data_IF_685732191023
#
_entry.id   IF_685732191023
#
_cell.length_a   1.000
_cell.length_b   1.000
_cell.length_c   1.000
_cell.angle_alpha   90.00
_cell.angle_beta   90.00
_cell.angle_gamma   90.00
#
_symmetry.space_group_name_H-M   'P 1'
#
loop_
_entity.id
_entity.type
_entity.pdbx_description
1 polymer ?
#
# COMPACT_ATOMS: atom_id res chain seq x y z
N UNK A 1 4.31 19.23 -11.45
CA UNK A 1 5.16 20.10 -10.69
C UNK A 1 6.58 19.55 -11.11
N UNK A 2 7.66 20.48 -11.40
CA UNK A 2 8.91 19.61 -11.24
C UNK A 2 9.36 19.62 -9.75
N UNK A 3 9.76 18.58 -9.42
CA UNK A 3 10.27 17.73 -8.37
C UNK A 3 11.48 18.62 -7.67
N UNK A 4 11.65 18.46 -6.92
CA UNK A 4 13.05 19.39 -5.88
C UNK A 4 14.01 18.37 -6.49
N UNK A 5 15.40 19.27 -6.70
CA UNK A 5 16.65 17.92 -6.80
C UNK A 5 17.15 17.40 -5.79
N UNK A 6 17.14 17.97 -4.92
CA UNK A 6 17.10 17.02 -3.69
C UNK A 6 15.98 15.78 -3.43
N UNK A 7 14.64 16.05 -3.60
CA UNK A 7 13.88 14.49 -3.54
C UNK A 7 14.00 13.42 -4.77
N UNK A 8 14.42 14.25 -6.00
CA UNK A 8 14.61 13.65 -7.54
C UNK A 8 15.75 12.66 -7.19
N UNK A 9 16.91 13.15 -6.32
CA UNK A 9 18.11 12.47 -5.35
C UNK A 9 17.72 10.93 -4.89
N UNK A 10 16.49 11.59 -4.23
CA UNK A 10 16.53 10.49 -3.18
C UNK A 10 15.57 9.08 -3.89
N UNK A 11 15.14 10.13 -4.64
CA UNK A 11 13.86 8.68 -5.62
C UNK A 11 15.28 7.70 -6.48
N UNK A 12 16.07 8.50 -7.42
CA UNK A 12 17.16 7.76 -8.21
C UNK A 12 18.44 7.24 -7.12
N UNK A 13 18.23 7.55 -5.35
CA UNK A 13 19.11 6.47 -4.95
C UNK A 13 18.53 5.49 -4.49
N UNK A 14 17.22 5.08 -3.76
CA UNK A 14 16.19 3.94 -3.66
C UNK A 14 16.02 3.08 -4.77
N UNK A 15 15.13 4.01 -5.80
CA UNK A 15 15.55 2.80 -7.02
C UNK A 15 16.36 2.40 -7.72
N UNK A 16 17.72 3.30 -7.55
CA UNK A 16 19.25 2.32 -8.03
C UNK A 16 19.61 1.05 -6.55
N UNK A 17 19.67 1.37 -5.80
CA UNK A 17 19.48 0.62 -4.61
C UNK A 17 19.10 -1.25 -4.02
N UNK A 18 17.88 -0.69 -4.47
CA UNK A 18 16.91 -1.84 -3.77
C UNK A 18 15.94 -2.14 -5.43
N UNK A 19 15.82 -1.24 -6.72
CA UNK A 19 14.75 -1.81 -8.00
C UNK A 19 13.40 -1.36 -6.94
N UNK A 20 13.54 -0.64 -5.66
CA UNK A 20 12.00 -0.51 -5.44
C UNK A 20 12.00 0.93 -5.22
N UNK A 21 10.39 1.15 -5.70
CA UNK A 21 9.80 2.49 -5.78
C UNK A 21 9.54 3.25 -3.97
N UNK A 22 10.08 4.16 -4.06
CA UNK A 22 9.86 5.21 -2.99
C UNK A 22 8.76 5.49 -2.19
N UNK A 23 8.39 6.05 -1.03
CA UNK A 23 7.17 6.03 -0.90
C UNK A 23 6.51 7.55 -1.88
N UNK A 24 7.44 8.12 -2.38
CA UNK A 24 7.02 9.40 -2.54
C UNK A 24 7.46 9.81 -4.06
N UNK A 25 7.01 10.78 -4.83
CA UNK A 25 7.26 11.02 -6.06
C UNK A 25 6.73 10.68 -6.97
N UNK A 26 5.95 9.14 -6.93
CA UNK A 26 5.69 8.23 -8.22
C UNK A 26 5.39 8.41 -9.61
N UNK A 27 4.90 9.42 -9.36
CA UNK A 27 4.43 10.38 -10.96
C UNK A 27 5.49 10.64 -11.57
N UNK A 28 6.54 10.90 -11.36
CA UNK A 28 7.61 11.18 -12.21
C UNK A 28 8.40 10.50 -13.04
N UNK A 29 8.16 8.96 -12.21
CA UNK A 29 8.57 7.55 -13.30
C UNK A 29 7.12 6.82 -13.71
N UNK A 30 6.13 7.00 -13.25
CA UNK A 30 5.08 6.21 -13.20
C UNK A 30 4.60 6.11 -15.11
N UNK A 31 4.26 4.84 -15.05
CA UNK A 31 4.00 4.87 -16.76
C UNK A 31 2.63 3.69 -17.39
N UNK A 32 1.78 3.94 -17.64
CA UNK A 32 1.11 3.07 -18.34
C UNK A 32 -0.25 2.22 -17.33
N UNK A 33 0.42 2.94 -16.04
CA UNK A 33 -0.76 3.11 -15.28
C UNK A 33 -2.38 3.57 -14.95
N UNK A 34 -2.67 4.81 -15.36
CA UNK A 34 -3.28 5.51 -15.78
C UNK A 34 -4.88 5.43 -16.61
N UNK A 35 -5.11 4.11 -17.36
CA UNK A 35 -5.98 3.40 -17.64
C UNK A 35 -6.97 2.74 -15.88
N UNK A 36 -6.03 2.15 -15.05
CA UNK A 36 -6.58 1.96 -13.73
C UNK A 36 -7.14 2.66 -12.78
N UNK A 37 -5.64 3.76 -12.67
CA UNK A 37 -6.14 4.33 -11.84
C UNK A 37 -7.25 5.67 -11.55
N UNK A 38 -7.43 5.65 -13.31
CA UNK A 38 -8.58 7.04 -13.86
C UNK A 38 -9.99 6.23 -13.13
N UNK A 39 -9.80 5.01 -13.61
CA UNK A 39 -10.95 4.11 -12.79
C UNK A 39 -11.47 4.18 -11.72
N UNK A 40 -10.42 3.86 -11.03
CA UNK A 40 -10.44 3.76 -9.43
C UNK A 40 -10.99 5.14 -8.67
N UNK A 41 -10.19 6.41 -9.50
CA UNK A 41 -10.47 7.53 -8.91
C UNK A 41 -11.94 8.19 -9.71
N UNK A 42 -12.36 8.07 -10.72
CA UNK A 42 -13.93 8.55 -11.09
C UNK A 42 -15.34 7.38 -10.60
N UNK A 43 -14.96 6.23 -10.48
CA UNK A 43 -15.99 5.37 -10.41
C UNK A 43 -16.21 4.65 -8.69
N UNK A 44 -14.88 4.75 -8.08
CA UNK A 44 -14.70 4.44 -6.50
C UNK A 44 -14.24 5.61 -5.66
N UNK A 45 -13.35 6.30 -5.74
CA UNK A 45 -13.02 6.91 -4.38
C UNK A 45 -13.92 8.58 -4.73
N UNK A 46 -13.99 8.93 -6.34
CA UNK A 46 -14.95 10.31 -5.82
C UNK A 46 -16.21 9.52 -6.13
N UNK A 47 -16.52 8.82 -5.72
CA UNK A 47 -17.74 8.16 -6.59
C UNK A 47 -18.35 7.25 -5.27
N UNK A 48 -18.73 5.95 -5.44
CA UNK A 48 -19.45 4.95 -4.79
C UNK A 48 -18.97 4.99 -3.74
N UNK A 49 -17.33 4.94 -3.01
CA UNK A 49 -16.90 4.52 -2.28
C UNK A 49 -17.59 6.08 -0.77
N UNK A 50 -17.83 7.06 -1.28
CA UNK A 50 -18.47 8.30 -1.03
C UNK A 50 -19.78 7.92 -0.32
N UNK A 51 -20.55 7.37 -1.31
CA UNK A 51 -22.14 6.74 -0.91
C UNK A 51 -22.43 5.33 0.19
N UNK A 52 -21.11 5.54 0.89
CA UNK A 52 -20.71 4.21 1.35
C UNK A 52 -20.70 2.36 1.21
N UNK A 53 -20.25 2.47 0.10
CA UNK A 53 -20.10 0.78 -0.37
C UNK A 53 -19.14 0.83 -0.32
N UNK A 54 -18.60 -0.33 -0.41
CA UNK A 54 -17.07 -1.02 -0.44
C UNK A 54 -16.99 -1.49 -1.52
N UNK A 55 -15.85 -1.91 -1.44
CA UNK A 55 -15.06 -2.43 -2.88
C UNK A 55 -14.29 -3.51 -3.11
N UNK A 56 -13.87 -4.66 -3.06
CA UNK A 56 -12.01 -5.62 -2.89
C UNK A 56 -11.92 -5.46 -4.52
N UNK A 57 -10.83 -5.41 -4.41
CA UNK A 57 -9.72 -5.66 -6.02
C UNK A 57 -8.44 -6.13 -5.15
N UNK A 58 -8.49 -7.28 -6.30
CA UNK A 58 -7.05 -8.59 -6.17
C UNK A 58 -5.76 -7.31 -7.39
N UNK A 59 -5.11 -7.53 -6.91
CA UNK A 59 -3.73 -6.93 -7.99
C UNK A 59 -2.96 -8.23 -7.80
N UNK A 60 -2.82 -8.80 -9.16
CA UNK A 60 -1.73 -9.64 -9.76
C UNK A 60 -0.88 -8.92 -10.60
N UNK A 61 0.74 -9.77 -10.46
CA UNK A 61 1.36 -8.98 -11.61
C UNK A 61 2.84 -9.79 -10.56
N UNK A 62 3.82 -10.48 -11.32
CA UNK A 62 4.84 -10.76 -11.01
C UNK A 62 5.76 -10.29 -9.99
N UNK A 63 6.55 -10.94 -9.49
CA UNK A 63 7.56 -10.36 -8.51
C UNK A 63 8.75 -9.07 -9.13
N UNK A 64 8.41 -8.02 -8.34
CA UNK A 64 9.02 -6.94 -9.65
C UNK A 64 8.00 -6.35 -10.45
N UNK A 65 7.28 -6.97 -10.81
CA UNK A 65 5.87 -6.31 -11.68
C UNK A 65 5.55 -4.91 -11.45
N UNK A 66 5.68 -4.51 -10.31
CA UNK A 66 5.19 -3.08 -10.00
C UNK A 66 4.10 -3.37 -9.17
N UNK A 67 4.04 -4.41 -8.37
CA UNK A 67 2.88 -4.31 -7.27
C UNK A 67 2.53 -3.17 -6.12
N UNK A 68 3.93 -2.84 -5.29
CA UNK A 68 3.91 -2.13 -4.48
C UNK A 68 4.04 -0.70 -4.73
N UNK A 69 4.34 -0.57 -6.16
CA UNK A 69 4.39 0.91 -7.00
C UNK A 69 2.94 1.19 -7.30
N UNK A 70 2.30 0.61 -8.04
CA UNK A 70 0.66 0.57 -7.89
C UNK A 70 -0.36 0.69 -7.09
N UNK A 71 0.39 0.09 -5.55
CA UNK A 71 -0.13 0.05 -4.58
C UNK A 71 -0.01 1.41 -4.07
N UNK A 72 0.95 2.30 -3.87
CA UNK A 72 1.31 3.51 -3.81
C UNK A 72 0.52 4.74 -4.95
N UNK A 73 0.31 4.29 -6.16
CA UNK A 73 -0.08 5.24 -6.80
C UNK A 73 -1.75 5.24 -6.26
N UNK A 74 -1.94 4.23 -5.64
CA UNK A 74 -3.67 3.88 -5.41
C UNK A 74 -3.52 4.70 -4.39
N UNK A 75 -2.68 4.82 -2.72
CA UNK A 75 -2.45 5.89 -1.83
C UNK A 75 -1.98 7.17 -1.85
N UNK A 76 -1.38 7.46 -3.28
CA UNK A 76 -1.57 8.86 -3.45
C UNK A 76 -2.59 9.36 -3.71
N UNK A 77 -3.42 8.65 -5.10
CA UNK A 77 -5.09 9.11 -5.47
C UNK A 77 -6.27 9.44 -3.73
N UNK A 78 -5.92 8.24 -3.36
CA UNK A 78 -7.15 7.90 -2.05
C UNK A 78 -6.76 8.98 -0.86
N UNK A 79 -5.43 9.63 -1.19
CA UNK A 79 -4.96 11.18 -0.14
C UNK A 79 -5.75 12.36 -0.97
N UNK A 80 -5.58 12.38 -2.22
CA UNK A 80 -6.33 13.67 -3.03
C UNK A 80 -7.75 13.46 -3.07
N UNK A 81 -8.73 12.09 -2.64
CA UNK A 81 -10.13 12.20 -2.34
C UNK A 81 -10.07 12.09 -0.73
N UNK A 82 -9.08 12.23 0.28
CA UNK A 82 -9.16 12.40 1.41
C UNK A 82 -9.96 11.76 2.08
N UNK A 83 -9.09 10.11 1.63
CA UNK A 83 -9.19 8.82 2.84
C UNK A 83 -8.24 8.48 3.30
N UNK A 84 -8.63 8.28 4.40
CA UNK A 84 -7.49 7.69 5.43
C UNK A 84 -6.64 6.52 4.39
N UNK A 85 -5.20 6.47 4.44
CA UNK A 85 -4.94 4.61 3.92
C UNK A 85 -3.96 4.43 5.22
N UNK A 86 -4.16 2.86 4.81
CA UNK A 86 -3.42 1.80 5.94
C UNK A 86 -2.78 0.79 4.81
N UNK A 87 -1.35 0.66 4.81
CA UNK A 87 -0.45 0.08 3.73
C UNK A 87 0.27 -1.15 4.78
N UNK A 88 0.18 -2.47 4.18
CA UNK A 88 -0.12 -3.73 5.44
C UNK A 88 1.02 -4.44 4.64
N UNK A 89 2.51 -4.48 4.66
CA UNK A 89 3.04 -5.40 4.37
C UNK A 89 2.93 -6.96 4.79
N UNK A 90 1.96 -7.56 3.85
CA UNK A 90 2.11 -9.07 5.21
C UNK A 90 3.00 -9.87 5.17
N UNK A 91 3.75 -10.09 6.17
CA UNK A 91 4.41 -11.41 6.57
C UNK A 91 4.08 -12.06 7.56
N UNK A 92 4.65 -13.76 6.91
CA UNK A 92 4.16 -15.02 7.58
C UNK A 92 4.36 -14.93 8.99
N UNK A 93 5.53 -14.02 9.44
CA UNK A 93 5.66 -13.84 11.12
C UNK A 93 4.66 -13.01 11.62
N UNK A 94 4.55 -11.71 10.92
CA UNK A 94 4.10 -10.77 11.50
C UNK A 94 2.73 -10.34 11.56
N UNK A 95 2.28 -10.57 10.47
CA UNK A 95 0.72 -10.36 9.58
C UNK A 95 0.33 -11.15 9.12
N UNK A 96 0.03 -12.76 9.25
CA UNK A 96 -0.08 -13.81 8.51
C UNK A 96 -2.17 -13.84 8.16
N UNK A 97 -2.03 -13.95 7.83
CA UNK A 97 -3.99 -13.51 7.73
C UNK A 97 -4.47 -14.73 7.86
N UNK A 98 -4.05 -15.53 8.14
CA UNK A 98 -5.08 -16.40 9.33
C UNK A 98 -5.43 -16.37 11.07
N UNK A 99 -4.64 -14.99 11.28
CA UNK A 99 -4.45 -14.24 12.13
C UNK A 99 -5.26 -12.49 12.12
N UNK A 100 -6.80 -12.71 11.67
CA UNK A 100 -7.54 -11.19 11.85
C UNK A 100 -7.16 -10.60 12.90
N UNK A 101 -7.06 -10.78 13.95
CA UNK A 101 -6.04 -10.19 15.32
C UNK A 101 -5.30 -9.36 15.10
N UNK A 102 -4.36 -9.86 14.52
CA UNK A 102 -2.59 -9.43 14.07
C UNK A 102 -2.57 -8.37 12.81
N UNK A 103 -3.56 -9.12 12.11
CA UNK A 103 -4.21 -7.90 10.90
C UNK A 103 -4.67 -7.02 11.16
N UNK A 104 -5.73 -6.65 11.97
CA UNK A 104 -6.59 -5.66 12.64
C UNK A 104 -5.33 -4.51 13.44
N UNK A 105 -4.63 -5.30 14.46
CA UNK A 105 -3.55 -4.19 14.69
C UNK A 105 -2.49 -3.79 13.91
N UNK A 106 -1.95 -4.76 12.90
CA UNK A 106 -1.37 -3.70 11.93
C UNK A 106 -1.72 -2.99 11.01
N UNK A 107 -3.02 -3.01 10.37
CA UNK A 107 -3.97 -1.80 9.99
C UNK A 107 -4.23 -0.53 10.80
N UNK A 108 -4.44 -0.38 12.36
CA UNK A 108 -4.57 0.34 13.45
C UNK A 108 -3.15 0.96 13.35
N UNK A 109 -1.99 -0.11 13.54
CA UNK A 109 -0.58 0.63 13.04
C UNK A 109 0.04 1.46 12.22
N UNK A 110 -0.77 0.98 11.15
CA UNK A 110 -0.07 1.73 9.52
C UNK A 110 -1.38 2.62 8.59
N UNK A 111 -1.91 3.14 9.75
CA UNK A 111 -3.16 4.33 9.50
C UNK A 111 -2.22 5.70 9.28
N UNK A 112 -2.32 5.98 7.97
CA UNK A 112 -2.08 7.44 7.42
C UNK A 112 -3.02 8.48 6.78
N UNK A 113 -3.01 9.35 7.70
CA UNK A 113 -3.73 10.24 6.93
C UNK A 113 -3.63 11.46 5.57
N UNK A 114 -4.36 12.28 5.40
CA UNK A 114 -3.67 12.92 4.09
C UNK A 114 -2.56 13.58 4.62
N UNK A 115 -0.90 13.61 3.56
CA UNK A 115 -0.34 14.42 3.99
C UNK A 115 -0.47 15.80 4.35
N UNK A 116 0.29 16.57 5.41
CA UNK A 116 0.27 18.27 5.24
C UNK A 116 1.30 18.63 4.56
N UNK A 117 2.61 17.68 4.46
CA UNK A 117 3.61 18.22 3.56
C UNK A 117 4.40 16.80 3.00
N UNK A 118 5.95 17.02 2.30
CA UNK A 118 6.58 15.52 2.22
C UNK A 118 7.19 14.99 3.42
N UNK A 119 7.43 16.09 4.82
CA UNK A 119 8.08 15.50 5.74
C UNK A 119 7.45 14.78 6.53
N UNK A 120 6.23 14.96 6.90
CA UNK A 120 4.74 14.30 7.41
C UNK A 120 4.72 12.50 6.72
N UNK A 121 4.89 12.26 5.49
CA UNK A 121 5.03 10.62 4.93
C UNK A 121 6.24 9.94 5.24
N UNK A 122 7.26 10.86 5.94
CA UNK A 122 8.44 10.16 6.04
C UNK A 122 8.62 9.44 7.67
N UNK A 123 7.66 10.75 8.47
CA UNK A 123 8.09 10.80 9.69
C UNK A 123 7.12 9.51 10.40
N UNK A 124 7.95 8.72 11.29
CA UNK A 124 7.00 7.57 11.72
C UNK A 124 6.03 8.13 12.95
N UNK A 125 5.99 8.97 13.09
CA UNK A 125 5.66 9.70 14.68
C UNK A 125 4.03 10.11 13.77
N UNK A 126 3.81 10.41 12.91
CA UNK A 126 2.92 11.10 11.83
C UNK A 126 1.62 9.53 11.17
N UNK A 127 2.08 8.28 11.84
CA UNK A 127 1.72 6.53 11.61
C UNK A 127 0.96 6.29 12.62
N UNK A 128 -0.36 5.78 12.32
CA UNK A 128 -0.90 5.15 13.60
C UNK A 128 -1.99 5.37 13.66
N UNK A 129 -2.97 4.74 14.59
CA UNK A 129 -4.60 5.12 15.65
C UNK A 129 -3.48 6.89 15.97
N UNK A 130 -2.85 6.34 17.02
CA UNK A 130 -2.36 7.52 17.90
C UNK A 130 -2.38 9.02 17.02
N UNK A 131 -1.50 9.08 16.00
CA UNK A 131 -1.46 9.96 15.40
C UNK A 131 -2.87 10.59 14.71
N UNK A 132 -3.54 9.59 14.13
CA UNK A 132 -4.99 10.08 13.55
C UNK A 132 -5.68 10.60 14.78
N UNK A 133 -5.76 10.08 15.75
CA UNK A 133 -6.70 10.82 17.18
C UNK A 133 -5.84 12.32 17.83
N UNK A 134 -4.77 12.25 17.74
CA UNK A 134 -4.65 13.76 17.70
C UNK A 134 -4.91 14.55 16.64
N UNK A 135 -4.64 14.39 15.24
CA UNK A 135 -5.05 15.07 14.07
C UNK A 135 -6.18 15.30 14.22
N UNK A 136 -7.11 14.51 14.75
CA UNK A 136 -8.61 14.38 14.83
C UNK A 136 -8.73 15.48 16.08
N UNK A 137 -8.04 15.43 17.05
CA UNK A 137 -8.49 16.18 18.39
C UNK A 137 -8.08 17.80 17.97
N UNK A 138 -7.03 17.78 16.85
CA UNK A 138 -6.58 19.33 16.81
C UNK A 138 -7.49 20.07 16.09
N UNK A 139 -8.52 19.21 15.18
CA UNK A 139 -9.35 19.76 13.89
C UNK A 139 -10.28 19.81 14.72
N UNK A 140 -10.87 19.22 15.60
CA UNK A 140 -12.32 19.65 16.30
C UNK A 140 -11.62 21.01 17.22
N UNK A 141 -10.37 20.87 17.90
CA UNK A 141 -10.45 21.91 19.14
C UNK A 141 -9.63 23.20 18.48
N UNK A 142 -9.34 23.43 17.02
CA UNK A 142 -9.54 24.38 16.16
C UNK A 142 -11.12 24.95 15.98
N UNK A 143 -11.68 24.07 15.73
CA UNK A 143 -13.20 24.82 15.34
C UNK A 143 -14.27 24.28 16.17
N UNK A 144 -14.01 24.17 17.23
CA UNK A 144 -15.23 24.33 18.43
C UNK A 144 -14.37 24.49 19.42
N UNK A 145 -15.12 25.58 20.52
CA UNK A 145 -14.55 26.35 21.78
C UNK A 145 -14.61 25.34 22.92
N UNK A 146 -15.51 26.38 23.78
CA UNK A 146 -15.13 25.71 25.21
C UNK A 146 -15.74 24.06 25.41
N UNK A 147 -15.29 24.08 26.48
CA UNK A 147 -15.60 22.46 27.16
C UNK A 147 -17.08 21.93 26.60
N UNK A 148 -17.94 23.27 27.19
CA UNK A 148 -19.64 22.48 27.07
C UNK A 148 -19.64 22.00 25.31
N UNK A 149 -19.30 22.80 24.24
CA UNK A 149 -19.39 22.29 22.85
C UNK A 149 -18.92 21.22 22.45
N UNK A 150 -17.37 21.14 23.17
CA UNK A 150 -16.58 19.69 23.01
C UNK A 150 -17.69 18.61 23.52
N UNK A 151 -17.70 18.55 24.67
CA UNK A 151 -19.00 17.37 24.96
C UNK A 151 -19.84 17.09 24.58
N UNK A 152 -20.66 18.22 23.95
CA UNK A 152 -22.13 17.95 23.04
C UNK A 152 -21.85 17.22 21.80
N UNK A 153 -20.65 17.68 21.38
CA UNK A 153 -19.73 17.15 19.87
C UNK A 153 -19.78 15.58 20.36
N UNK A 154 -18.83 15.23 21.18
CA UNK A 154 -18.74 14.03 22.06
C UNK A 154 -19.61 13.64 22.32
N UNK A 155 -21.32 13.72 22.50
CA UNK A 155 -22.14 13.04 22.91
C UNK A 155 -23.05 12.78 21.23
N UNK A 156 -23.09 13.81 20.64
CA UNK A 156 -23.38 13.73 19.02
C UNK A 156 -22.83 12.10 18.19
N UNK A 157 -21.40 11.72 18.66
CA UNK A 157 -21.08 10.78 17.83
C UNK A 157 -22.00 9.58 18.72
N UNK A 158 -22.55 9.20 17.43
CA UNK A 158 -23.25 7.58 16.90
C UNK A 158 -23.02 6.90 15.86
N UNK A 159 -23.43 5.70 15.64
CA UNK A 159 -23.27 5.01 14.25
C UNK A 159 -21.94 4.00 14.46
N UNK A 160 -21.40 3.76 15.38
CA UNK A 160 -20.18 3.02 15.48
C UNK A 160 -21.11 1.69 16.08
N UNK A 161 -20.17 0.57 14.92
CA UNK A 161 -20.99 -1.38 15.77
C UNK A 161 -20.52 -1.60 17.22
N UNK A 162 -19.23 -1.63 17.43
CA UNK A 162 -18.84 -1.65 19.15
C UNK A 162 -19.01 -0.29 19.64
N UNK A 163 -19.56 -0.54 20.75
CA UNK A 163 -19.86 0.17 22.27
C UNK A 163 -18.13 0.32 22.35
N UNK A 164 -17.55 -0.41 22.70
CA UNK A 164 -15.94 -0.43 23.34
C UNK A 164 -15.06 0.60 22.76
N UNK A 165 -15.20 0.56 21.35
CA UNK A 165 -14.92 1.32 20.22
C UNK A 165 -14.98 2.46 20.54
N UNK A 166 -16.52 2.93 20.49
CA UNK A 166 -16.91 4.22 20.80
C UNK A 166 -16.50 5.01 22.04
N UNK A 167 -16.42 4.04 23.37
CA UNK A 167 -15.63 4.82 24.40
C UNK A 167 -14.73 4.96 24.71
N UNK A 168 -13.70 4.24 23.33
CA UNK A 168 -12.32 4.50 22.76
C UNK A 168 -11.97 5.88 22.91
N UNK A 169 -12.82 5.62 21.51
CA UNK A 169 -12.75 7.07 20.64
C UNK A 169 -13.02 8.37 21.55
N UNK A 170 -13.97 8.47 22.51
CA UNK A 170 -14.76 9.15 23.44
C UNK A 170 -13.59 10.23 24.49
N UNK A 171 -12.91 8.55 25.53
CA UNK A 171 -12.42 8.89 26.26
C UNK A 171 -10.57 9.35 25.76
N UNK A 172 -10.22 9.03 24.42
CA UNK A 172 -8.68 9.54 23.80
C UNK A 172 -9.00 10.93 23.85
N UNK A 173 -10.23 11.09 23.06
CA UNK A 173 -10.34 12.96 23.27
C UNK A 173 -10.33 13.68 24.56
N UNK A 174 -11.39 12.75 25.51
CA UNK A 174 -11.39 13.63 27.23
C UNK A 174 -9.62 13.69 27.69
N UNK A 175 -8.59 12.05 27.34
CA UNK A 175 -7.53 12.38 27.72
C UNK A 175 -6.87 13.35 27.33
N UNK A 176 -6.88 13.71 26.03
CA UNK A 176 -5.93 14.93 25.29
C UNK A 176 -6.37 16.09 25.40
N UNK A 177 -7.70 16.38 25.68
CA UNK A 177 -8.14 17.56 26.01
C UNK A 177 -8.12 17.69 27.68
N UNK A 178 -7.64 17.27 28.36
CA UNK A 178 -7.08 17.34 29.86
C UNK A 178 -5.40 17.28 29.68
N UNK A 179 -4.81 17.11 28.82
CA UNK A 179 -3.34 16.90 28.86
C UNK A 179 -2.97 15.54 29.26
N UNK A 180 -3.75 14.59 29.64
CA UNK A 180 -3.84 13.29 30.48
C UNK A 180 -3.08 11.96 29.61
N UNK A 181 -1.68 12.33 28.82
CA UNK A 181 -1.07 11.07 28.61
C UNK A 181 -0.69 9.52 29.05
N UNK A 182 -1.22 9.79 29.89
CA UNK A 182 -1.22 8.28 30.32
C UNK A 182 -2.67 7.64 30.42
N UNK A 183 -3.72 8.05 30.75
CA UNK A 183 -4.91 7.32 30.04
C UNK A 183 -4.93 7.76 28.67
N UNK A 184 -4.67 8.67 27.63
CA UNK A 184 -4.78 8.72 26.21
C UNK A 184 -3.47 7.17 25.58
N UNK A 185 -2.35 7.11 26.50
CA UNK A 185 -1.40 6.11 26.12
C UNK A 185 -2.01 4.76 26.00
N UNK A 186 -2.43 4.19 27.36
CA UNK A 186 -3.22 3.10 27.70
C UNK A 186 -4.89 3.20 27.12
N UNK A 187 -5.46 3.95 25.97
CA UNK A 187 -5.99 3.37 25.37
C UNK A 187 -5.72 3.25 23.61
N UNK A 188 -4.39 4.21 23.62
CA UNK A 188 -3.96 3.16 22.18
C UNK A 188 -3.03 2.08 22.20
N UNK A 189 -3.23 1.74 23.78
CA UNK A 189 -2.63 0.37 23.58
C UNK A 189 -3.66 -1.07 23.05
N UNK A 190 -4.82 -0.24 23.84
CA UNK A 190 -6.27 -1.13 23.76
C UNK A 190 -6.39 -1.22 22.17
N UNK A 191 -6.40 0.05 21.21
CA UNK A 191 -6.79 -0.29 20.01
C UNK A 191 -5.61 -1.10 19.01
N UNK A 192 -4.65 -0.90 19.59
CA UNK A 192 -3.59 -1.49 19.23
C UNK A 192 -3.44 -3.42 19.71
N UNK A 193 -4.37 -4.01 20.55
CA UNK A 193 -4.82 -4.74 20.82
C UNK A 193 -4.01 -5.45 22.29
N UNK A 194 -3.24 -4.55 22.58
CA UNK A 194 -2.78 -5.06 24.36
C UNK A 194 -3.65 -5.20 25.20
N UNK A 195 -3.35 -6.59 25.91
CA UNK A 195 -4.22 -6.64 27.09
C UNK A 195 -3.91 -5.67 28.47
N UNK A 196 -4.89 -5.02 28.65
CA UNK A 196 -4.67 -3.72 29.52
C UNK A 196 -5.48 -4.18 31.49
N UNK A 197 -4.90 -3.89 32.33
CA UNK A 197 -5.62 -4.94 33.12
C UNK A 197 -6.84 -4.29 34.09
N UNK A 198 -6.97 -2.90 33.68
CA UNK A 198 -8.05 -1.86 34.05
C UNK A 198 -8.43 -1.25 32.87
N UNK A 199 -9.15 -2.13 31.84
CA UNK A 199 -10.00 -1.42 30.74
C UNK A 199 -11.50 -0.80 31.61
N UNK A 200 -12.13 -1.50 32.22
CA UNK A 200 -12.87 -1.39 33.56
C UNK A 200 -13.47 0.35 33.57
N UNK A 201 -12.26 1.16 33.89
CA UNK A 201 -12.21 2.70 34.47
C UNK A 201 -12.97 2.89 33.16
N UNK A 202 -12.68 2.79 32.00
CA UNK A 202 -13.02 3.31 30.52
C UNK A 202 -14.60 2.88 29.84
N UNK A 203 -15.59 1.88 30.77
CA UNK A 203 -16.53 0.88 30.40
C UNK A 203 -15.86 0.32 29.02
N UNK A 204 -14.80 -0.29 28.89
CA UNK A 204 -14.09 -0.76 27.91
C UNK A 204 -14.28 -2.60 28.45
N UNK A 205 -14.94 -3.22 27.71
CA UNK A 205 -15.18 -4.89 28.04
C UNK A 205 -15.00 -5.65 27.06
N UNK A 206 -14.82 -5.08 25.50
CA UNK A 206 -14.32 -5.76 24.58
C UNK A 206 -12.62 -5.57 23.85
N UNK A 207 -12.01 -7.11 23.94
CA UNK A 207 -10.87 -7.15 24.16
C UNK A 207 -10.59 -7.51 22.03
N UNK A 208 -9.68 -7.39 21.68
CA UNK A 208 -8.88 -7.81 20.09
C UNK A 208 -9.05 -9.06 19.88
N UNK A 209 -9.57 -10.32 19.78
CA UNK A 209 -9.57 -11.45 19.35
C UNK A 209 -10.11 -11.25 17.76
N UNK A 210 -9.61 -12.90 17.39
CA UNK A 210 -10.44 -13.22 16.24
C UNK A 210 -11.65 -13.47 15.71
N UNK A 211 -12.06 -13.51 16.77
CA UNK A 211 -13.91 -13.01 16.36
C UNK A 211 -14.11 -11.60 16.19
N UNK A 212 -13.95 -10.46 17.40
CA UNK A 212 -13.87 -8.93 17.56
C UNK A 212 -13.19 -8.36 16.21
N UNK A 213 -12.21 -8.91 15.49
CA UNK A 213 -11.55 -8.09 14.65
C UNK A 213 -12.26 -7.15 13.79
N UNK A 214 -13.19 -8.27 13.25
CA UNK A 214 -13.84 -7.69 11.62
C UNK A 214 -14.98 -6.52 12.41
N UNK A 215 -15.73 -7.24 13.86
CA UNK A 215 -16.56 -6.02 14.17
C UNK A 215 -15.60 -4.38 14.85
N UNK A 216 -14.31 -5.11 15.34
CA UNK A 216 -13.51 -3.67 15.36
C UNK A 216 -13.01 -3.06 14.49
N UNK A 217 -12.50 -3.18 13.41
CA UNK A 217 -12.35 -3.44 11.68
C UNK A 217 -13.48 -2.11 10.94
N UNK A 218 -14.94 -2.32 11.39
CA UNK A 218 -16.06 -1.97 11.34
C UNK A 218 -15.81 -0.79 11.59
N UNK A 219 -15.64 -0.77 12.96
CA UNK A 219 -16.03 0.18 13.50
C UNK A 219 -15.14 1.50 13.83
N UNK A 220 -13.69 1.24 13.39
CA UNK A 220 -12.72 1.86 12.54
C UNK A 220 -13.14 2.95 11.38
N UNK A 221 -13.46 1.78 10.28
CA UNK A 221 -14.26 2.48 8.88
C UNK A 221 -15.32 3.33 9.22
N UNK A 222 -16.62 3.19 10.26
CA UNK A 222 -17.16 3.69 10.57
C UNK A 222 -16.33 5.66 10.98
N UNK A 223 -16.08 5.15 12.36
CA UNK A 223 -15.39 6.08 12.85
C UNK A 223 -14.62 7.27 11.79
N UNK A 224 -13.77 6.65 10.66
CA UNK A 224 -13.20 7.46 9.23
C UNK A 224 -14.25 8.61 8.78
N UNK A 225 -15.87 8.24 8.53
CA UNK A 225 -17.00 8.69 7.87
C UNK A 225 -17.09 9.97 8.87
N UNK A 226 -17.15 9.35 10.36
CA UNK A 226 -17.70 10.46 10.87
C UNK A 226 -17.45 11.44 11.48
N UNK A 227 -15.59 10.98 11.44
CA UNK A 227 -14.65 12.33 11.63
C UNK A 227 -14.61 13.27 10.25
N UNK A 228 -15.30 12.83 9.25
CA UNK A 228 -15.14 13.87 7.86
C UNK A 228 -14.20 13.51 6.89
N UNK A 229 -13.56 11.84 7.06
CA UNK A 229 -12.76 11.68 6.09
C UNK A 229 -14.39 10.42 4.69
N UNK A 230 -13.54 10.89 3.65
CA UNK A 230 -14.13 9.92 3.07
C UNK A 230 -14.67 8.26 3.04
N UNK A 231 -13.48 7.79 3.64
CA UNK A 231 -13.35 6.69 4.29
C UNK A 231 -11.84 6.11 4.55
N UNK A 232 -11.51 4.38 4.65
CA UNK A 232 -10.24 4.00 4.73
C UNK A 232 -10.18 3.27 3.13
N UNK A 233 -8.56 3.47 2.78
CA UNK A 233 -7.93 2.10 1.50
C UNK A 233 -7.11 1.26 2.24
N UNK A 234 -7.48 0.22 2.44
CA UNK A 234 -6.77 -0.52 3.00
C UNK A 234 -5.75 -1.63 1.87
N UNK A 235 -4.27 -1.69 1.81
CA UNK A 235 -3.62 -1.65 0.86
C UNK A 235 -2.75 -2.93 1.35
N UNK A 236 -3.02 -4.21 1.31
CA UNK A 236 -1.99 -5.86 1.24
C UNK A 236 -1.22 -6.16 0.16
N UNK A 237 -0.29 -5.92 0.81
CA UNK A 237 1.41 -5.80 -0.23
C UNK A 237 1.94 -7.24 0.74
N UNK A 238 2.70 -8.15 -0.67
CA UNK A 238 3.24 -8.88 -0.14
C UNK A 238 2.77 -10.61 0.62
N UNK A 239 1.09 -11.23 -0.03
CA UNK A 239 0.51 -11.59 0.49
C UNK A 239 1.04 -13.43 -0.17
N UNK A 240 2.15 -13.29 -0.98
CA UNK A 240 3.13 -14.74 -1.51
C UNK A 240 3.61 -14.99 -0.53
N UNK A 241 4.31 -14.63 0.62
CA UNK A 241 4.70 -15.04 1.90
C UNK A 241 4.25 -15.53 2.67
N UNK A 242 2.99 -14.78 2.94
CA UNK A 242 1.41 -15.32 3.99
C UNK A 242 1.24 -16.94 3.81
N UNK A 243 1.31 -17.40 2.45
CA UNK A 243 0.79 -18.31 2.59
C UNK A 243 1.53 -19.79 1.79
N UNK A 244 2.67 -19.44 2.44
CA UNK A 244 4.01 -20.10 1.67
C UNK A 244 3.91 -21.75 2.21
N UNK A 245 3.55 -22.30 3.23
CA UNK A 245 2.98 -23.63 3.42
C UNK A 245 1.43 -24.12 2.55
N UNK A 246 1.66 -24.75 1.63
CA UNK A 246 0.58 -25.44 1.07
C UNK A 246 0.29 -26.31 1.95
N UNK A 247 -1.22 -26.38 2.14
CA UNK A 247 -1.89 -27.68 2.71
C UNK A 247 -2.35 -27.32 4.16
N UNK A 248 -1.46 -26.30 5.12
CA UNK A 248 -1.74 -26.44 6.44
C UNK A 248 -3.07 -25.52 6.90
N UNK A 249 -3.50 -25.94 7.88
CA UNK A 249 -4.70 -25.38 8.51
C UNK A 249 -4.72 -23.75 8.41
N UNK A 250 -3.36 -23.45 8.61
CA UNK A 250 -3.12 -21.91 8.45
C UNK A 250 -3.39 -21.31 7.40
N UNK A 251 -3.27 -22.02 6.34
CA UNK A 251 -3.69 -21.47 4.86
C UNK A 251 -5.48 -21.21 4.72
N UNK A 252 -6.19 -22.85 5.42
CA UNK A 252 -7.44 -23.17 4.71
C UNK A 252 -7.87 -21.92 5.79
N UNK A 253 -7.56 -21.56 6.79
CA UNK A 253 -8.05 -19.82 7.75
C UNK A 253 -7.82 -18.72 7.15
N UNK A 254 -6.71 -18.38 6.29
CA UNK A 254 -6.16 -17.41 5.67
C UNK A 254 -7.27 -17.23 4.86
N UNK A 255 -7.72 -18.60 3.52
CA UNK A 255 -8.62 -18.27 2.62
C UNK A 255 -9.86 -18.08 3.47
N UNK A 256 -9.98 -18.49 3.97
CA UNK A 256 -11.70 -18.53 4.42
C UNK A 256 -11.83 -16.79 4.79
N UNK A 257 -10.77 -16.40 5.56
CA UNK A 257 -10.74 -15.06 6.22
C UNK A 257 -10.44 -14.19 4.80
N UNK A 258 -9.92 -14.26 3.75
CA UNK A 258 -9.48 -13.76 2.85
C UNK A 258 -11.63 -13.50 1.62
N UNK A 259 -11.99 -14.80 2.26
CA UNK A 259 -13.55 -15.01 1.29
C UNK A 259 -14.51 -13.73 2.15
N UNK A 260 -14.10 -14.42 3.41
CA UNK A 260 -14.82 -13.31 4.72
C UNK A 260 -14.90 -11.62 4.55
N UNK A 261 -13.81 -10.87 4.26
CA UNK A 261 -13.34 -9.42 4.20
C UNK A 261 -14.42 -9.30 2.73
N UNK A 262 -14.21 -10.26 1.27
CA UNK A 262 -14.56 -9.96 -0.01
C UNK A 262 -16.16 -9.96 0.24
N UNK A 263 -16.99 -10.95 1.67
CA UNK A 263 -18.09 -10.65 1.63
C UNK A 263 -18.52 -9.49 1.90
N UNK A 264 -17.72 -9.62 3.39
CA UNK A 264 -18.20 -7.69 3.86
C UNK A 264 -18.34 -6.48 3.07
N UNK A 265 -17.21 -6.49 2.27
CA UNK A 265 -16.92 -5.59 1.27
C UNK A 265 -18.11 -5.52 0.20
N UNK A 266 -18.48 -6.92 -0.76
CA UNK A 266 -19.78 -7.14 -1.83
C UNK A 266 -20.76 -6.88 -0.73
N UNK A 267 -21.65 -7.02 0.62
CA UNK A 267 -22.67 -6.89 1.14
C UNK A 267 -22.49 -5.50 1.92
N UNK A 268 -21.45 -4.31 1.14
CA UNK A 268 -21.45 -2.88 2.16
C UNK A 268 -21.49 -2.81 3.33
N UNK A 269 -20.97 -3.80 4.26
CA UNK A 269 -20.86 -4.18 5.30
C UNK A 269 -19.26 -3.17 6.53
N UNK A 270 -18.57 -3.02 5.36
CA UNK A 270 -17.39 -2.53 5.35
C UNK A 270 -18.11 -0.73 5.05
N UNK A 271 -18.20 -0.01 5.19
CA UNK A 271 -18.66 1.19 4.39
C UNK A 271 -17.59 2.14 4.38
N UNK A 272 -17.55 2.11 3.00
CA UNK A 272 -16.69 3.62 2.45
C UNK A 272 -15.45 3.05 2.53
N UNK A 273 -14.95 1.84 2.18
CA UNK A 273 -13.75 0.85 2.08
C UNK A 273 -13.09 0.22 0.38
N UNK A 274 -12.05 1.18 0.23
CA UNK A 274 -11.63 -0.07 -0.76
C UNK A 274 -10.45 -0.54 0.02
N UNK A 275 -10.31 -2.30 -0.50
CA UNK A 275 -9.77 -3.12 0.08
C UNK A 275 -8.76 -3.64 -1.61
N UNK A 276 -7.15 -3.53 -0.85
CA UNK A 276 -6.78 -3.89 -2.08
C UNK A 276 -5.48 -5.06 -1.80
N UNK A 277 -5.30 -6.31 -2.57
CA UNK A 277 -4.28 -7.50 -2.14
C UNK A 277 -3.64 -7.89 -3.04
N UNK A 278 -2.85 -7.41 -2.97
CA UNK A 278 -1.65 -7.44 -4.25
C UNK A 278 -0.71 -9.46 -3.65
N UNK A 279 -1.09 -9.48 -5.10
CA UNK A 279 -0.18 -11.32 -5.01
C UNK A 279 0.36 -10.92 -6.54
N UNK A 280 1.37 -12.31 -6.67
CA UNK A 280 2.43 -12.81 -7.52
C UNK A 280 1.59 -13.22 -9.03
N UNK A 281 0.52 -14.12 -8.74
CA UNK A 281 -0.15 -15.22 -9.35
C UNK A 281 -1.58 -15.46 -8.98
N UNK A 282 -2.48 -15.07 -9.21
CA UNK A 282 -4.02 -15.74 -9.16
C UNK A 282 -4.12 -17.10 -8.97
N UNK A 283 -3.16 -18.41 -9.43
CA UNK A 283 -2.78 -19.75 -9.53
C UNK A 283 -2.92 -20.12 -7.77
N UNK A 284 -2.18 -19.28 -7.14
CA UNK A 284 -1.60 -19.60 -5.91
C UNK A 284 -2.71 -19.62 -4.92
N UNK A 285 -3.57 -18.63 -5.44
CA UNK A 285 -5.00 -19.31 -4.54
C UNK A 285 -6.43 -19.95 -4.89
N UNK A 286 -5.99 -20.16 -6.10
CA UNK A 286 -7.38 -21.13 -7.26
C UNK A 286 -6.70 -22.48 -7.96
N UNK A 287 -5.39 -23.09 -7.70
CA UNK A 287 -5.51 -24.24 -8.47
C UNK A 287 -5.11 -24.81 -7.40
N UNK A 288 -6.58 -24.80 -6.65
CA UNK A 288 -6.62 -25.96 -4.88
C UNK A 288 -8.28 -26.51 -5.01
N UNK A 289 -8.45 -27.69 -4.27
CA UNK A 289 -9.38 -28.00 -4.87
C UNK A 289 -10.17 -28.29 -3.01
N UNK A 290 -11.34 -27.41 -3.47
CA UNK A 290 -12.12 -27.80 -1.92
C UNK A 290 -13.17 -26.13 -1.83
N UNK A 291 -14.41 -26.76 -1.40
CA UNK A 291 -15.82 -25.55 -1.22
C UNK A 291 -15.20 -24.21 -0.88
N UNK A 292 -14.33 -23.44 -0.06
CA UNK A 292 -13.41 -22.37 -0.34
C UNK A 292 -13.29 -22.02 -1.21
N UNK A 293 -12.45 -22.75 -1.47
CA UNK A 293 -11.62 -22.28 -3.25
C UNK A 293 -12.71 -21.91 -4.01
N UNK A 294 -13.29 -22.95 -4.68
CA UNK A 294 -14.70 -22.89 -5.45
C UNK A 294 -15.65 -21.25 -5.21
N UNK A 295 -15.67 -20.86 -3.96
CA UNK A 295 -16.37 -20.12 -3.56
C UNK A 295 -15.59 -18.93 -4.08
N UNK A 296 -14.53 -18.80 -3.70
CA UNK A 296 -13.27 -17.88 -3.66
C UNK A 296 -13.38 -17.05 -5.12
N UNK A 297 -12.97 -18.82 -6.28
CA UNK A 297 -12.79 -18.38 -7.39
C UNK A 297 -14.06 -17.39 -8.20
N UNK A 298 -15.65 -17.98 -8.04
CA UNK A 298 -16.91 -17.09 -8.40
C UNK A 298 -16.50 -16.08 -8.25
N UNK A 299 -15.93 -15.67 -6.88
CA UNK A 299 -15.64 -13.91 -6.37
C UNK A 299 -14.67 -13.43 -7.66
N UNK A 300 -13.80 -13.90 -7.86
CA UNK A 300 -12.47 -13.34 -8.49
C UNK A 300 -12.32 -13.48 -9.92
N UNK A 301 -13.45 -13.78 -10.83
CA UNK A 301 -13.27 -13.93 -11.97
C UNK A 301 -13.52 -13.14 -12.72
N UNK A 302 -13.92 -12.05 -12.28
CA UNK A 302 -14.04 -10.23 -13.01
C UNK A 302 -12.86 -10.22 -13.40
N UNK A 303 -12.31 -9.74 -14.99
CA UNK A 303 -11.31 -8.44 -14.93
C UNK A 303 -11.65 -7.16 -14.79
N UNK A 304 -10.76 -6.27 -14.00
CA UNK A 304 -11.07 -4.83 -14.13
C UNK A 304 -10.43 -4.36 -15.28
N UNK A 305 -10.97 -3.11 -15.76
CA UNK A 305 -10.81 -2.29 -17.14
C UNK A 305 -11.18 -1.54 -17.33
N UNK A 306 -10.98 -0.48 -17.54
CA UNK A 306 -11.82 0.80 -18.25
C UNK A 306 -13.20 0.27 -18.85
N UNK A 307 -13.74 -0.55 -19.65
CA UNK A 307 -15.02 -1.15 -19.84
C UNK A 307 -15.52 -2.22 -19.20
N UNK A 308 -14.60 -2.70 -18.13
CA UNK A 308 -15.27 -3.79 -16.49
C UNK A 308 -14.92 -2.95 -15.58
N UNK A 309 -14.94 -1.98 -14.81
CA UNK A 309 -14.99 -1.17 -13.66
C UNK A 309 -15.38 -1.82 -13.10
N UNK A 310 -16.26 -2.87 -12.55
CA UNK A 310 -16.97 -3.89 -11.72
C UNK A 310 -15.50 -4.87 -11.55
N UNK A 311 -14.94 -4.95 -12.55
CA UNK A 311 -14.08 -6.59 -12.20
C UNK A 311 -12.80 -6.65 -11.08
N UNK A 312 -12.81 -7.64 -10.31
CA UNK A 312 -12.18 -7.74 -9.05
C UNK A 312 -11.30 -7.66 -9.44
N UNK A 313 -10.08 -8.26 -10.36
CA UNK A 313 -8.84 -8.48 -10.71
C UNK A 313 -8.35 -7.25 -11.46
N UNK A 314 -7.03 -6.88 -11.02
CA UNK A 314 -6.00 -5.94 -11.42
C UNK A 314 -5.01 -6.35 -11.89
N UNK A 315 -4.85 -6.87 -13.43
CA UNK A 315 -3.82 -7.73 -14.15
C UNK A 315 -2.98 -6.52 -14.69
N UNK A 316 -1.75 -6.31 -13.50
CA UNK A 316 -0.69 -5.60 -14.16
C UNK A 316 0.42 -6.06 -15.14
N UNK A 317 0.26 -7.08 -15.64
CA UNK A 317 1.30 -7.48 -17.14
C UNK A 317 0.20 -6.57 -18.22
N UNK A 318 -1.17 -7.09 -17.85
CA UNK A 318 -1.93 -6.46 -19.07
C UNK A 318 -1.98 -4.80 -19.29
N UNK A 319 -0.80 -3.76 -19.39
CA UNK A 319 -0.94 -2.58 -19.38
C UNK A 319 -1.68 -2.24 -20.56
N UNK A 320 -1.98 -2.65 -21.62
CA UNK A 320 -1.91 -2.78 -23.36
C UNK A 320 -0.64 -1.75 -24.12
N UNK A 321 0.65 -1.96 -23.27
CA UNK A 321 1.59 -1.43 -23.97
C UNK A 321 2.61 -2.65 -24.51
N UNK A 322 3.34 -2.60 -25.19
CA UNK A 322 4.63 -3.72 -25.35
C UNK A 322 5.43 -3.34 -24.28
N UNK A 323 5.79 -4.47 -23.84
CA UNK A 323 6.86 -4.64 -22.52
C UNK A 323 8.18 -3.93 -22.82
N UNK A 324 9.02 -3.55 -24.04
CA UNK A 324 9.91 -2.48 -24.65
C UNK A 324 9.73 -1.32 -24.58
N UNK A 325 8.78 -0.69 -25.85
CA UNK A 325 7.95 0.59 -25.31
C UNK A 325 7.86 0.85 -23.92
N UNK A 326 7.25 0.33 -22.89
CA UNK A 326 7.04 0.29 -21.41
C UNK A 326 8.57 0.67 -21.10
N UNK A 327 9.65 0.05 -20.83
CA UNK A 327 10.49 -0.06 -20.34
C UNK A 327 11.17 1.35 -21.15
N UNK A 328 11.21 1.50 -22.52
CA UNK A 328 11.76 2.80 -22.85
C UNK A 328 11.29 3.97 -22.43
N UNK A 329 9.96 4.02 -22.13
CA UNK A 329 9.56 4.99 -21.57
C UNK A 329 9.69 5.31 -20.21
N UNK A 330 9.73 4.44 -19.20
CA UNK A 330 10.22 4.37 -17.58
C UNK A 330 11.58 5.01 -18.11
N UNK A 331 12.92 4.78 -18.81
CA UNK A 331 13.87 5.26 -19.20
C UNK A 331 14.34 6.19 -19.47
N UNK A 332 13.01 7.00 -20.06
CA UNK A 332 13.04 8.33 -20.91
C UNK A 332 12.49 9.37 -19.56
N UNK A 333 11.67 9.18 -18.62
CA UNK A 333 11.20 9.54 -17.54
C UNK A 333 12.43 9.35 -16.33
N UNK A 334 13.29 8.59 -15.89
CA UNK A 334 13.91 8.12 -15.03
C UNK A 334 15.33 9.30 -15.55
N UNK A 335 15.80 9.17 -16.97
CA UNK A 335 16.63 9.89 -17.00
C UNK A 335 16.35 11.91 -17.18
N UNK A 336 14.77 12.21 -17.41
CA UNK A 336 14.74 13.57 -16.80
C UNK A 336 14.71 13.69 -15.65
N UNK A 337 14.34 12.72 -14.58
CA UNK A 337 14.46 12.39 -13.38
C UNK A 337 15.83 12.67 -12.62
N UNK A 338 17.24 12.13 -13.81
CA UNK A 338 18.33 12.03 -13.32
C UNK A 338 19.24 13.56 -13.32
N UNK A 339 18.65 14.23 -14.51
CA UNK A 339 19.32 15.00 -14.60
C UNK A 339 18.83 16.49 -14.08
N UNK A 340 17.80 16.20 -13.15
CA UNK A 340 16.92 17.18 -12.39
C UNK A 340 17.98 16.88 -11.05
N UNK A 341 17.94 15.72 -11.04
CA UNK A 341 18.39 15.05 -9.50
C UNK A 341 20.48 15.62 -9.07
N UNK A 342 20.88 15.43 -10.26
CA UNK A 342 22.57 15.40 -10.35
C UNK A 342 22.62 16.96 -11.08
N UNK A 343 21.68 17.88 -11.64
CA UNK A 343 21.93 19.15 -11.72
C UNK A 343 23.01 19.15 -13.53
N UNK A 344 22.56 17.93 -13.89
CA UNK A 344 23.70 17.44 -15.29
C UNK A 344 22.89 17.49 -16.46
N UNK A 345 23.83 18.32 -17.34
CA UNK A 345 22.84 18.09 -18.69
C UNK A 345 23.63 16.49 -19.61
N UNK A 346 23.56 15.44 -19.14
CA UNK A 346 23.72 14.39 -20.15
C UNK A 346 22.52 14.58 -21.24
N UNK A 347 23.57 13.92 -22.74
CA UNK A 347 22.92 14.18 -23.52
C UNK A 347 21.64 12.82 -24.23
N UNK A 348 20.85 13.73 -24.09
CA UNK A 348 19.52 12.93 -24.28
C UNK A 348 19.60 11.93 -25.23
N UNK A 349 20.45 11.89 -26.63
CA UNK A 349 20.85 10.52 -27.00
C UNK A 349 21.58 9.74 -26.32
N UNK A 350 21.81 9.63 -25.52
CA UNK A 350 22.90 8.94 -24.66
C UNK A 350 21.70 8.10 -23.89
N UNK A 351 20.57 9.18 -23.14
CA UNK A 351 19.92 8.18 -22.19
C UNK A 351 18.53 7.32 -23.14
N UNK A 352 18.27 7.67 -24.07
CA UNK A 352 17.37 7.37 -24.78
C UNK A 352 17.99 5.95 -25.95
N UNK A 353 19.24 6.00 -25.90
CA UNK A 353 19.76 4.56 -26.31
C UNK A 353 19.97 3.95 -25.40
N UNK A 354 20.28 4.19 -24.49
CA UNK A 354 20.91 3.41 -23.10
C UNK A 354 19.59 2.55 -22.84
N UNK A 355 18.37 3.38 -22.92
CA UNK A 355 16.87 2.62 -22.53
C UNK A 355 16.34 1.95 -23.24
N UNK A 356 16.35 2.26 -24.34
CA UNK A 356 16.33 1.19 -25.94
C UNK A 356 17.08 -0.07 -25.59
N UNK A 357 18.67 0.11 -25.89
CA UNK A 357 19.26 -1.15 -25.57
C UNK A 357 18.61 -1.99 -24.57
N UNK A 358 19.04 -1.21 -22.97
CA UNK A 358 18.59 -2.18 -21.81
C UNK A 358 16.62 -2.83 -21.84
N UNK A 359 15.99 -1.77 -22.70
CA UNK A 359 14.79 -2.68 -22.59
C UNK A 359 14.82 -3.83 -23.85
N UNK A 360 15.24 -4.00 -24.68
CA UNK A 360 15.66 -4.97 -25.19
C UNK A 360 16.35 -6.52 -24.89
N UNK A 361 17.70 -5.82 -24.04
CA UNK A 361 18.62 -7.47 -23.15
C UNK A 361 17.88 -6.84 -22.01
N UNK A 362 16.45 -6.78 -21.06
CA UNK A 362 16.50 -7.09 -20.05
C UNK A 362 14.97 -7.60 -19.94
N UNK A 363 14.23 -7.68 -21.34
CA UNK A 363 13.28 -8.46 -22.11
C UNK A 363 13.83 -9.95 -22.31
N UNK A 364 14.50 -9.63 -23.15
CA UNK A 364 15.47 -11.20 -23.90
C UNK A 364 16.00 -11.79 -22.44
N UNK A 365 16.63 -11.10 -21.49
CA UNK A 365 17.21 -12.02 -20.61
C UNK A 365 16.45 -12.27 -19.28
N UNK A 366 15.07 -11.95 -19.41
CA UNK A 366 14.15 -12.15 -18.63
C UNK A 366 14.29 -13.70 -18.18
N UNK A 367 14.58 -14.00 -16.97
CA UNK A 367 14.88 -15.68 -16.49
C UNK A 367 13.91 -16.06 -15.13
N UNK A 368 13.19 -16.83 -15.25
CA UNK A 368 12.35 -16.88 -13.85
C UNK A 368 11.12 -15.80 -13.62
N UNK A 369 11.22 -15.47 -12.47
CA UNK A 369 9.58 -14.91 -11.81
C UNK A 369 9.92 -13.81 -11.78
N UNK A 370 11.86 -13.15 -12.30
CA UNK A 370 12.09 -11.70 -11.51
C UNK A 370 11.47 -11.04 -12.58
N UNK A 371 10.42 -9.78 -12.29
CA UNK A 371 9.89 -8.86 -13.35
C UNK A 371 11.02 -8.28 -13.68
N UNK A 372 11.62 -8.29 -15.04
CA UNK A 372 12.05 -7.59 -15.95
C UNK A 372 11.97 -5.86 -16.05
N UNK A 373 10.97 -5.44 -15.12
CA UNK A 373 10.54 -4.05 -14.66
C UNK A 373 11.87 -3.67 -13.76
N UNK A 374 11.97 -4.35 -12.72
CA UNK A 374 12.65 -4.09 -11.42
C UNK A 374 14.18 -4.22 -11.87
N UNK A 375 14.52 -5.59 -12.57
CA UNK A 375 15.59 -5.56 -13.04
C UNK A 375 15.94 -4.57 -14.06
N UNK A 376 15.57 -3.89 -14.82
CA UNK A 376 15.50 -2.51 -15.80
C UNK A 376 15.82 -1.58 -15.38
N UNK A 377 14.75 -1.21 -14.57
CA UNK A 377 15.55 0.23 -13.03
C UNK A 377 16.36 0.61 -12.22
N UNK A 378 17.02 -0.66 -11.82
CA UNK A 378 18.40 -0.82 -11.20
C UNK A 378 19.41 -0.75 -12.04
N UNK A 379 19.49 -1.65 -13.43
CA UNK A 379 20.44 -1.65 -14.49
C UNK A 379 20.78 -0.09 -14.92
N UNK A 380 19.51 0.53 -15.53
CA UNK A 380 19.10 1.61 -16.12
C UNK A 380 20.20 3.00 -15.36
N UNK A 381 19.58 2.67 -14.15
CA UNK A 381 20.32 3.92 -13.21
C UNK A 381 22.28 3.46 -12.96
N UNK A 382 22.11 2.70 -12.71
CA UNK A 382 23.65 2.06 -12.97
C UNK A 382 24.79 2.58 -14.29
N UNK A 383 23.80 2.12 -15.39
CA UNK A 383 24.13 2.98 -16.66
C UNK A 383 24.14 4.98 -16.79
N UNK A 384 22.96 5.62 -16.44
CA UNK A 384 23.14 6.69 -15.88
C UNK A 384 24.49 6.83 -15.24
N UNK A 385 24.76 6.22 -14.19
CA UNK A 385 25.91 6.66 -13.48
C UNK A 385 27.07 6.98 -14.17
N UNK A 386 27.53 5.62 -14.90
CA UNK A 386 28.38 5.53 -15.59
C UNK A 386 28.41 6.55 -17.09
N UNK A 387 27.20 6.89 -17.15
CA UNK A 387 27.48 7.86 -18.39
C UNK A 387 27.90 9.28 -17.32
N UNK A 388 27.18 9.53 -16.44
CA UNK A 388 27.59 10.54 -15.46
C UNK A 388 29.32 11.16 -15.72
N UNK A 389 30.21 9.70 -15.12
CA UNK A 389 31.12 9.63 -14.77
C UNK A 389 32.28 9.49 -16.27
N UNK A 390 31.09 9.28 -17.42
CA UNK A 390 32.20 9.50 -18.69
C UNK A 390 31.15 9.47 -19.63
N UNK A 391 30.83 10.49 -20.11
CA UNK A 391 29.58 11.09 -20.83
C UNK A 391 30.03 9.97 -22.58
N UNK A 392 31.36 9.56 -22.83
CA UNK A 392 31.42 8.79 -23.94
C UNK A 392 31.10 7.18 -24.04
N UNK A 393 30.93 6.80 -22.85
CA UNK A 393 30.28 5.37 -22.42
C UNK A 393 29.38 5.35 -22.69
N UNK A 394 28.73 5.31 -24.03
CA UNK A 394 27.36 4.78 -24.54
C UNK A 394 27.04 3.80 -24.30
N UNK A 395 25.95 2.91 -23.64
CA UNK A 395 25.71 1.93 -23.49
C UNK A 395 25.64 1.01 -24.28
N UNK A 396 26.42 -0.60 -25.33
CA UNK A 396 26.06 -1.33 -26.00
C UNK A 396 25.56 -2.29 -25.72
N UNK A 397 24.97 -3.50 -26.46
CA UNK A 397 24.55 -4.13 -26.57
C UNK A 397 25.47 -5.72 -25.28
N UNK A 398 26.61 -5.56 -25.55
CA UNK A 398 27.13 -6.54 -24.48
C UNK A 398 28.04 -5.78 -23.35
N UNK A 399 27.99 -4.76 -22.97
CA UNK A 399 27.84 -3.82 -21.53
C UNK A 399 26.77 -4.22 -21.26
N UNK A 400 25.35 -3.90 -21.66
CA UNK A 400 24.33 -4.19 -20.95
C UNK A 400 23.57 -5.48 -20.60
N UNK A 401 24.16 -6.10 -21.66
CA UNK A 401 24.43 -8.23 -20.88
C UNK A 401 25.15 -7.71 -19.96
N UNK A 402 26.26 -7.48 -19.82
CA UNK A 402 27.35 -7.55 -18.83
C UNK A 402 26.40 -6.74 -17.33
N UNK A 403 26.39 -5.91 -17.64
CA UNK A 403 25.02 -5.01 -16.43
C UNK A 403 24.23 -6.29 -15.63
N UNK A 404 23.35 -6.20 -16.74
CA UNK A 404 21.93 -7.15 -16.32
C UNK A 404 22.22 -8.54 -15.18
N UNK A 405 23.33 -9.02 -15.92
CA UNK A 405 23.65 -10.22 -15.30
C UNK A 405 24.17 -10.39 -14.26
N UNK A 406 24.78 -9.02 -13.55
CA UNK A 406 25.41 -8.48 -12.52
C UNK A 406 24.12 -8.00 -12.05
N UNK A 407 23.35 -7.08 -12.25
CA UNK A 407 21.71 -6.85 -11.51
C UNK A 407 21.19 -8.10 -10.63
N UNK A 408 21.24 -9.06 -11.63
CA UNK A 408 20.18 -10.38 -11.17
C UNK A 408 20.49 -11.15 -10.42
N UNK A 409 22.12 -11.30 -9.96
CA UNK A 409 22.97 -12.33 -8.85
C UNK A 409 22.64 -11.08 -7.86
N UNK A 410 22.84 -9.64 -8.10
CA UNK A 410 22.62 -8.99 -6.12
C UNK A 410 21.10 -8.87 -5.88
N UNK A 411 20.31 -9.16 -7.11
CA UNK A 411 18.34 -9.00 -6.60
C UNK A 411 18.44 -10.53 -5.71
N UNK A 412 18.93 -11.50 -6.71
CA UNK A 412 19.39 -12.83 -5.69
C UNK A 412 19.67 -13.18 -4.34
N UNK A 413 20.46 -12.50 -4.26
CA UNK A 413 21.57 -12.54 -3.15
C UNK A 413 20.59 -11.79 -1.80
N UNK A 414 20.41 -10.50 -2.99
CA UNK A 414 19.47 -9.26 -1.27
C UNK A 414 17.99 -10.29 -0.45
N UNK A 415 17.49 -11.17 -1.78
CA UNK A 415 15.94 -11.47 -1.95
C UNK A 415 16.49 -12.78 -0.61
N UNK A 416 17.29 -13.68 -0.98
CA UNK A 416 18.27 -14.52 0.27
C UNK A 416 18.04 -14.38 1.42
N UNK A 417 18.81 -13.11 1.76
CA UNK A 417 19.20 -12.65 3.09
C UNK A 417 18.10 -11.64 3.94
N UNK A 418 16.81 -11.92 3.18
CA UNK A 418 15.76 -10.85 3.77
C UNK A 418 15.03 -12.26 3.87
N UNK A 419 15.27 -12.82 3.40
CA UNK A 419 14.46 -14.94 3.69
C UNK A 419 15.09 -15.13 4.81
N UNK A 420 16.05 -15.05 4.90
CA UNK A 420 16.84 -15.68 5.97
C UNK A 420 16.36 -14.60 7.23
N UNK A 421 16.65 -13.84 6.90
CA UNK A 421 16.39 -12.73 8.82
C UNK A 421 15.07 -13.12 9.27
N UNK A 422 14.12 -13.66 7.97
CA UNK A 422 12.70 -13.54 8.08
C UNK A 422 11.86 -14.50 9.08
N UNK A 423 12.85 -15.43 9.23
CA UNK A 423 12.65 -17.09 9.19
C UNK A 423 13.17 -17.29 10.76
N UNK A 424 13.84 -16.12 11.29
CA UNK A 424 14.38 -16.34 12.78
C UNK A 424 13.54 -15.20 13.73
#
# INVERSE_FOLDING_TARGET
MSIKPNIAKAIIFRLGESGTPPEFGLDSFTVGLEPYLSVLENEYLDSILKMGMSTFKLVVGSYGGGKTHFLYCVRDLAWQCRYVVSYIPLSPTECPFDRLDLVYKRIVQNLTCPPSSFESLVNPTDRGIEALLRVWYADVSEKLGGREEKDEYLKGLSGIESTSFLLGIKHSFIALDKGDEEEFSDIIRWFTGESIEDLSRFGVTENLTQQTAFRLLRSLLQFMRLIGYSGIVLLFDEAERAVSIAGSKAEKRALDNLRQLIDECGNSRFPSSMVLYAIPDVYQLLDKQGDVYEALKQRLEGIFSTINPSGVRIDLEQIGMEPTDFLRTVGERLGKLYKNAYSMDINDYAIKHSAEVLAEVSYRERYGDIGYRRIFVKTFIQALHSLRSDPRRILNEKLAEALIRGSIKSIENGDREISDKEEY
#
